data_IF_885817442369
#
_entry.id   IF_885817442369
#
_cell.length_a   1.000
_cell.length_b   1.000
_cell.length_c   1.000
_cell.angle_alpha   90.00
_cell.angle_beta   90.00
_cell.angle_gamma   90.00
#
_symmetry.space_group_name_H-M   'P 1'
#
loop_
_entity.id
_entity.type
_entity.pdbx_description
1 polymer ?
#
# COMPACT_ATOMS: atom_id res chain seq x y z
N UNK A 1 -7.97 -13.55 2.58
CA UNK A 1 -8.46 -12.22 2.95
C UNK A 1 -8.38 -11.64 4.55
N UNK A 2 -7.49 -10.94 4.96
CA UNK A 2 -7.11 -9.81 5.97
C UNK A 2 -7.41 -8.46 6.65
N UNK A 3 -8.01 -8.77 7.53
CA UNK A 3 -8.59 -7.53 8.65
C UNK A 3 -7.57 -6.65 9.23
N UNK A 4 -7.26 -5.65 8.88
CA UNK A 4 -6.73 -4.37 9.60
C UNK A 4 -7.31 -3.82 10.45
N UNK A 5 -6.89 -3.54 11.82
CA UNK A 5 -7.41 -2.32 12.84
C UNK A 5 -6.56 -1.59 13.36
N UNK A 6 -6.35 -0.40 13.22
CA UNK A 6 -4.92 0.34 13.75
C UNK A 6 -5.49 1.62 14.28
N UNK A 7 -5.09 2.07 15.24
CA UNK A 7 -5.03 3.66 15.48
C UNK A 7 -3.94 4.45 16.27
N UNK A 8 -2.89 5.07 15.99
CA UNK A 8 -1.89 5.32 16.03
C UNK A 8 -1.78 6.87 15.64
N UNK A 9 -1.67 8.02 16.40
CA UNK A 9 -1.15 9.78 16.64
C UNK A 9 -3.06 10.18 16.58
N UNK A 10 -3.66 9.51 17.01
CA UNK A 10 -5.01 10.03 16.59
C UNK A 10 -5.55 9.56 14.84
N UNK A 11 -5.22 8.65 14.35
CA UNK A 11 -5.61 8.66 12.81
C UNK A 11 -6.29 7.01 13.39
N UNK A 12 -7.14 6.82 12.75
CA UNK A 12 -7.73 4.95 12.73
C UNK A 12 -8.36 4.64 11.47
N UNK A 13 -7.48 3.10 11.17
CA UNK A 13 -7.92 2.52 9.71
C UNK A 13 -8.68 1.51 9.84
N UNK A 14 -9.77 0.93 9.37
CA UNK A 14 -10.47 -0.45 9.20
C UNK A 14 -10.30 -1.00 8.13
N UNK A 15 -9.35 -2.09 7.65
CA UNK A 15 -8.78 -2.08 6.37
C UNK A 15 -8.99 -3.41 5.87
N UNK A 16 -9.81 -4.22 5.12
CA UNK A 16 -10.14 -5.45 4.28
C UNK A 16 -8.99 -5.63 3.25
N UNK A 17 -7.97 -6.34 3.23
CA UNK A 17 -7.10 -6.48 2.72
C UNK A 17 -7.16 -8.21 1.90
N UNK A 18 -7.29 -8.47 0.64
CA UNK A 18 -7.76 -9.37 -0.06
C UNK A 18 -6.87 -9.80 -1.49
N UNK A 19 -6.49 -10.96 -1.50
CA UNK A 19 -5.99 -11.23 -2.31
C UNK A 19 -5.80 -11.10 -3.71
N UNK A 20 -5.12 -10.41 -4.67
CA UNK A 20 -4.79 -9.34 -6.05
C UNK A 20 -5.00 -10.00 -6.92
N UNK A 21 -6.16 -9.51 -7.92
CA UNK A 21 -6.82 -9.93 -9.40
C UNK A 21 -5.41 -9.20 -10.29
N UNK A 22 -5.76 -9.70 -11.49
CA UNK A 22 -5.16 -9.22 -12.27
C UNK A 22 -5.50 -7.86 -12.88
N UNK A 23 -6.78 -7.16 -12.67
CA UNK A 23 -7.46 -6.00 -12.31
C UNK A 23 -6.37 -5.01 -11.13
N UNK A 24 -6.40 -5.47 -10.08
CA UNK A 24 -5.45 -4.88 -9.15
C UNK A 24 -4.21 -4.12 -9.41
N UNK A 25 -3.74 -5.71 -10.56
CA UNK A 25 -2.05 -5.50 -10.53
C UNK A 25 -2.00 -4.30 -11.51
N UNK A 26 -2.77 -4.22 -12.63
CA UNK A 26 -3.09 -2.43 -13.46
C UNK A 26 -3.60 -1.77 -12.42
N UNK A 27 -4.58 -1.97 -11.77
CA UNK A 27 -4.70 -0.72 -10.93
C UNK A 27 -3.57 0.21 -10.06
N UNK A 28 -2.68 -0.77 -9.67
CA UNK A 28 -1.08 -0.37 -9.39
C UNK A 28 -0.35 0.15 -10.14
N UNK A 29 -0.29 -0.32 -11.47
CA UNK A 29 0.19 0.69 -12.36
C UNK A 29 -0.21 1.82 -12.79
N UNK A 30 -1.60 2.33 -12.50
CA UNK A 30 -2.18 3.52 -13.15
C UNK A 30 -1.78 3.90 -12.00
N UNK A 31 -1.97 3.42 -9.98
CA UNK A 31 -1.88 4.36 -9.38
C UNK A 31 -0.51 5.08 -9.14
N UNK A 32 0.13 4.50 -9.72
CA UNK A 32 2.21 4.73 -9.01
C UNK A 32 2.33 5.76 -10.28
N UNK A 33 1.71 5.38 -11.70
CA UNK A 33 2.11 6.61 -12.91
C UNK A 33 1.04 7.80 -12.60
N UNK A 34 0.31 7.72 -11.88
CA UNK A 34 -0.29 8.87 -11.32
C UNK A 34 0.31 9.65 -10.24
N UNK A 35 0.78 8.65 -9.26
CA UNK A 35 1.85 9.57 -7.77
C UNK A 35 2.83 10.35 -8.31
N UNK A 36 3.69 9.39 -9.43
CA UNK A 36 4.82 10.16 -10.45
C UNK A 36 4.46 11.12 -10.86
N UNK A 37 3.77 11.53 -11.30
CA UNK A 37 3.34 13.14 -11.95
C UNK A 37 2.66 14.23 -10.51
N UNK A 38 2.99 13.83 -9.66
CA UNK A 38 2.34 14.70 -8.35
C UNK A 38 3.80 15.11 -7.82
N UNK A 39 3.67 16.49 -7.21
CA UNK A 39 5.21 17.31 -6.60
C UNK A 39 5.10 16.40 -5.36
N UNK A 40 6.04 16.09 -4.95
CA UNK A 40 6.73 16.00 -3.31
C UNK A 40 7.48 16.90 -2.67
N UNK A 41 7.50 17.12 -1.45
CA UNK A 41 8.79 17.92 -0.74
C UNK A 41 10.14 16.60 -0.90
N UNK A 42 10.20 15.74 -0.50
CA UNK A 42 11.64 15.17 -0.53
C UNK A 42 11.14 13.71 -1.62
N UNK A 43 12.40 13.22 -2.02
CA UNK A 43 12.56 12.22 -3.35
C UNK A 43 12.31 10.87 -2.14
N UNK A 44 11.65 10.48 -1.02
CA UNK A 44 11.63 9.97 -0.39
C UNK A 44 9.99 9.52 -0.03
N UNK A 45 9.61 11.14 -0.04
CA UNK A 45 8.20 11.37 -0.42
C UNK A 45 7.57 10.72 -1.60
N UNK A 46 8.60 11.15 -2.67
CA UNK A 46 8.11 10.40 -3.59
C UNK A 46 8.32 8.85 -3.63
N UNK A 47 9.48 8.43 -3.01
CA UNK A 47 9.41 6.92 -3.45
C UNK A 47 8.11 6.01 -3.00
N UNK A 48 7.73 6.68 -1.25
CA UNK A 48 6.75 5.89 -0.52
C UNK A 48 5.78 5.60 -1.33
N UNK A 49 4.68 7.50 -2.39
CA UNK A 49 3.92 7.45 -2.60
C UNK A 49 4.02 6.80 -4.65
N UNK A 50 4.58 6.01 -5.02
CA UNK A 50 5.49 5.44 -6.11
C UNK A 50 5.35 3.97 -5.54
N UNK A 51 5.84 3.42 -5.05
CA UNK A 51 6.47 2.22 -4.48
C UNK A 51 5.15 1.08 -3.08
N UNK A 52 4.59 2.21 -2.09
CA UNK A 52 4.06 1.83 -1.05
C UNK A 52 2.60 2.02 -1.82
N UNK A 53 2.55 2.86 -1.45
CA UNK A 53 0.83 3.42 -2.08
C UNK A 53 -0.04 2.65 -2.48
N UNK A 54 0.63 2.72 -4.19
CA UNK A 54 -0.27 1.83 -4.88
C UNK A 54 -0.56 0.68 -4.51
N UNK A 55 0.89 0.03 -3.53
CA UNK A 55 0.11 -1.58 -3.20
C UNK A 55 -0.83 -1.48 -2.71
N UNK A 56 -0.85 -0.74 -1.47
CA UNK A 56 -1.62 -0.29 -0.16
C UNK A 56 -3.29 -0.22 -0.94
N UNK A 57 -2.98 0.77 -1.33
CA UNK A 57 -4.52 1.04 -2.31
C UNK A 57 -5.09 -0.06 -3.18
N UNK A 58 -4.38 -0.55 -4.11
CA UNK A 58 -4.99 -1.16 -5.22
C UNK A 58 -5.99 -2.45 -4.60
N UNK A 59 -5.48 -3.31 -3.56
CA UNK A 59 -6.24 -4.54 -3.61
C UNK A 59 -6.70 -4.37 -1.72
N UNK A 60 -7.22 -3.19 -1.20
CA UNK A 60 -7.61 -2.64 0.70
C UNK A 60 -9.14 -2.19 -0.07
N UNK A 61 -9.91 -2.32 0.78
CA UNK A 61 -11.43 -1.77 0.83
C UNK A 61 -11.28 -1.28 1.94
N UNK A 62 -11.70 -0.22 2.67
CA UNK A 62 -12.20 0.56 4.17
C UNK A 62 -11.93 1.46 4.34
N UNK A 63 -12.04 1.73 5.38
CA UNK A 63 -12.09 3.59 5.76
C UNK A 63 -10.82 3.99 6.73
N UNK A 64 -10.73 4.82 6.42
CA UNK A 64 -9.73 5.75 7.65
C UNK A 64 -10.50 6.77 8.24
N UNK A 65 -10.29 7.33 9.22
CA UNK A 65 -10.87 8.40 10.13
C UNK A 65 -9.31 9.22 10.70
N UNK A 66 -9.52 10.29 10.37
CA UNK A 66 -8.22 11.52 10.63
C UNK A 66 -9.16 12.70 10.84
N UNK A 67 -8.74 13.15 12.38
CA UNK A 67 -9.05 14.46 12.89
C UNK A 67 -10.71 14.75 12.75
N UNK A 68 -11.43 13.41 12.96
CA UNK A 68 -12.86 13.37 13.46
C UNK A 68 -13.83 13.36 11.67
N UNK A 69 -12.70 13.32 10.70
CA UNK A 69 -13.46 13.24 9.50
C UNK A 69 -12.96 11.45 9.03
N UNK A 70 -14.01 11.07 7.93
CA UNK A 70 -14.35 9.58 7.74
C UNK A 70 -13.81 9.60 6.43
N UNK A 71 -13.24 8.91 5.60
CA UNK A 71 -12.98 8.94 3.72
C UNK A 71 -12.96 7.28 3.73
N UNK A 72 -13.39 6.93 2.98
CA UNK A 72 -13.00 5.48 2.04
C UNK A 72 -11.62 5.43 1.70
N UNK A 73 -11.03 4.66 2.38
CA UNK A 73 -9.63 4.11 1.52
C UNK A 73 -9.41 4.71 -0.26
N UNK A 74 -10.17 4.31 -0.91
CA UNK A 74 -9.91 4.77 -2.21
C UNK A 74 -9.70 6.25 -2.84
N UNK A 75 -10.50 7.07 -1.84
CA UNK A 75 -10.30 8.78 -2.15
C UNK A 75 -8.61 8.89 -1.37
N UNK A 76 -8.13 8.43 -0.68
CA UNK A 76 -6.89 8.19 -0.01
C UNK A 76 -5.92 9.17 -1.19
N UNK A 77 -5.50 10.13 -1.51
CA UNK A 77 -4.38 10.83 -1.82
C UNK A 77 -2.84 9.77 -1.45
N UNK A 78 -1.81 10.19 -2.52
CA UNK A 78 -0.60 9.75 -2.82
C UNK A 78 0.14 10.67 -1.25
N UNK A 79 -0.63 11.85 -1.13
CA UNK A 79 0.16 12.92 -0.27
C UNK A 79 0.09 12.47 1.05
N UNK A 80 -2.09 12.22 1.34
CA UNK A 80 -2.36 12.01 2.92
C UNK A 80 -2.00 10.75 2.76
N UNK A 81 -1.70 9.35 2.22
CA UNK A 81 -0.65 8.87 2.61
C UNK A 81 0.67 8.64 2.85
N UNK A 82 1.42 9.47 2.01
CA UNK A 82 3.19 9.77 2.77
C UNK A 82 2.63 10.51 4.31
N UNK A 83 1.71 10.89 4.48
CA UNK A 83 1.66 11.27 5.92
C UNK A 83 0.66 10.69 7.18
N UNK A 84 0.46 9.28 6.59
CA UNK A 84 0.27 8.55 7.42
C UNK A 84 0.97 8.55 8.77
N UNK A 85 0.94 7.95 10.28
CA UNK A 85 1.99 7.54 11.18
C UNK A 85 2.24 6.05 10.34
N UNK A 86 3.36 6.31 11.27
CA UNK A 86 4.67 5.28 10.46
C UNK A 86 4.15 3.59 10.69
N UNK A 87 3.46 3.32 11.90
CA UNK A 87 2.81 2.19 12.08
C UNK A 87 1.80 1.77 11.63
N UNK A 88 1.49 3.15 10.87
CA UNK A 88 0.23 2.63 9.73
C UNK A 88 0.40 2.32 8.49
N UNK A 89 1.38 2.80 8.27
CA UNK A 89 1.51 2.60 6.61
C UNK A 89 3.00 1.26 6.61
N UNK A 90 3.57 0.63 7.61
CA UNK A 90 4.61 0.01 8.12
C UNK A 90 3.52 -1.63 8.39
N UNK A 91 2.41 -1.40 8.96
CA UNK A 91 1.28 -3.03 9.42
C UNK A 91 0.73 -3.23 8.07
N UNK A 92 0.28 -1.96 7.25
CA UNK A 92 -0.62 -1.78 6.29
C UNK A 92 0.40 -2.63 5.08
N UNK A 93 1.29 -1.94 4.40
CA UNK A 93 1.91 -2.61 3.49
C UNK A 93 2.72 -4.33 3.99
N UNK A 94 3.10 -4.69 5.26
CA UNK A 94 2.85 -6.21 5.84
C UNK A 94 1.81 -6.90 5.28
N UNK A 95 0.75 -6.15 6.02
CA UNK A 95 -0.75 -7.16 5.94
C UNK A 95 -0.80 -7.63 4.20
N UNK A 96 -0.71 -6.47 3.33
CA UNK A 96 -0.43 -6.88 1.64
C UNK A 96 0.27 -7.64 1.33
N UNK A 97 1.80 -7.60 1.77
CA UNK A 97 2.90 -8.47 0.81
C UNK A 97 2.35 -9.63 1.98
N UNK A 98 1.84 -10.12 3.11
CA UNK A 98 1.42 -11.64 3.51
C UNK A 98 0.52 -12.41 2.47
N UNK A 99 -0.49 -11.40 2.15
CA UNK A 99 -1.73 -11.39 1.38
C UNK A 99 -1.39 -11.87 0.03
N UNK A 100 -0.14 -11.12 -0.48
CA UNK A 100 0.24 -10.87 -1.73
C UNK A 100 1.32 -10.91 -1.98
N UNK A 101 2.05 -12.15 -1.64
CA UNK A 101 3.41 -12.29 -1.46
C UNK A 101 4.11 -11.78 -2.77
N UNK A 102 3.79 -11.80 -3.93
CA UNK A 102 4.20 -11.63 -5.25
C UNK A 102 4.77 -10.62 -5.21
N UNK A 103 3.96 -9.41 -4.87
CA UNK A 103 3.86 -7.97 -4.82
C UNK A 103 5.16 -7.55 -3.82
N UNK A 104 5.81 -8.23 -3.50
CA UNK A 104 7.08 -7.62 -2.43
C UNK A 104 8.42 -6.97 -3.34
N UNK A 105 8.70 -5.90 -2.73
CA UNK A 105 9.36 -5.23 -3.10
C UNK A 105 10.69 -5.61 -3.36
N UNK A 106 11.05 -6.90 -3.26
CA UNK A 106 12.87 -7.06 -3.48
C UNK A 106 12.92 -7.43 -4.41
N UNK A 107 14.48 -7.55 -5.20
CA UNK A 107 15.25 -8.11 -5.92
C UNK A 107 14.26 -9.82 -5.95
N UNK A 108 14.04 -10.33 -6.99
CA UNK A 108 14.21 -11.66 -7.04
C UNK A 108 15.78 -11.93 -7.22
N UNK A 109 16.01 -12.26 -5.72
CA UNK A 109 17.01 -12.98 -5.35
C UNK A 109 16.46 -14.67 -5.61
N UNK A 110 17.84 -14.91 -6.52
CA UNK A 110 17.75 -16.26 -7.67
C UNK A 110 16.76 -17.45 -6.76
N UNK A 111 15.85 -17.67 -7.42
CA UNK A 111 15.13 -18.81 -7.08
C UNK A 111 16.29 -19.85 -7.61
N UNK A 112 17.09 -20.16 -6.60
CA UNK A 112 17.97 -21.14 -6.35
C UNK A 112 16.82 -22.45 -6.19
N UNK A 113 16.57 -23.02 -7.41
CA UNK A 113 15.86 -24.21 -7.62
C UNK A 113 17.03 -25.17 -8.36
N UNK A 114 17.89 -25.56 -8.45
CA UNK A 114 18.86 -26.83 -8.48
C UNK A 114 17.80 -27.68 -8.59
N UNK A 115 17.35 -27.93 -10.19
CA UNK A 115 16.91 -29.48 -11.02
C UNK A 115 17.30 -29.32 -12.53
N UNK A 116 18.30 -30.73 -12.96
CA UNK A 116 18.79 -31.60 -12.80
C UNK A 116 19.89 -31.57 -13.44
N UNK A 117 21.15 -32.69 -13.14
CA UNK A 117 21.44 -33.64 -14.40
C UNK A 117 21.07 -34.59 -15.07
#
# INVERSE_FOLDING_TARGET
MRKLELTAEGVTVWLTIRHATVSDAMRRGMLAAKAAETNYLSDVEQVVAVMVYPRCIACTQGEIEQNGERKTIEELTPLEFCALPYEIGEAWLEAVLEENPGWSLQPLEEQDSEKKD
#
